data_IF_443067585183
#
_entry.id   IF_443067585183
#
_cell.length_a   1.000
_cell.length_b   1.000
_cell.length_c   1.000
_cell.angle_alpha   90.00
_cell.angle_beta   90.00
_cell.angle_gamma   90.00
#
_symmetry.space_group_name_H-M   'P 1'
#
loop_
_entity.id
_entity.type
_entity.pdbx_description
1 polymer ?
#
# COMPACT_ATOMS: atom_id res chain seq x y z
N UNK A 1 1.76 5.52 -3.45
CA UNK A 1 1.29 5.92 -2.16
C UNK A 1 2.07 6.68 -2.15
N UNK A 2 1.17 8.12 -1.52
CA UNK A 2 1.94 8.88 -0.85
C UNK A 2 1.08 8.62 0.86
N UNK A 3 2.89 8.90 1.16
CA UNK A 3 2.99 8.36 3.12
C UNK A 3 2.32 7.00 3.57
N UNK A 4 3.06 6.19 4.22
CA UNK A 4 3.12 4.62 4.40
C UNK A 4 2.58 4.67 6.12
N UNK A 5 3.25 5.74 7.04
CA UNK A 5 2.67 6.59 8.40
C UNK A 5 1.74 6.39 8.64
N UNK A 6 1.54 6.40 10.04
CA UNK A 6 -0.20 6.52 10.79
C UNK A 6 0.33 8.28 10.91
N UNK A 7 1.29 8.75 11.46
CA UNK A 7 0.97 10.45 11.48
C UNK A 7 0.96 11.20 10.45
N UNK A 8 1.46 10.84 9.24
CA UNK A 8 1.45 11.78 7.90
C UNK A 8 -0.23 11.32 7.76
N UNK A 9 -0.97 10.65 7.99
CA UNK A 9 -2.17 10.84 7.86
C UNK A 9 -3.10 11.51 8.67
N UNK A 10 -2.53 11.30 10.06
CA UNK A 10 -3.37 12.33 11.27
C UNK A 10 -3.19 13.73 11.00
N UNK A 11 -1.75 14.19 10.10
CA UNK A 11 -1.59 15.57 9.84
C UNK A 11 -2.25 15.77 8.54
N UNK A 12 -2.56 14.93 7.37
CA UNK A 12 -3.51 14.93 6.21
C UNK A 12 -4.33 15.53 7.05
N UNK A 13 -5.60 14.66 7.74
CA UNK A 13 -6.74 14.62 8.46
C UNK A 13 -6.79 15.92 9.32
N UNK A 14 -6.15 16.46 9.64
CA UNK A 14 -6.10 17.99 10.52
C UNK A 14 -5.69 18.82 9.31
N UNK A 15 -5.10 18.78 8.48
CA UNK A 15 -5.08 20.13 7.06
C UNK A 15 -6.27 19.44 6.77
N UNK A 16 -7.01 18.36 5.93
CA UNK A 16 -8.48 18.48 4.98
C UNK A 16 -9.60 19.42 6.30
N UNK A 17 -9.50 19.10 7.80
CA UNK A 17 -10.40 19.56 8.71
C UNK A 17 -10.76 20.94 8.43
N UNK A 18 -9.31 21.12 8.64
CA UNK A 18 -8.62 22.71 8.84
C UNK A 18 -9.31 23.49 7.48
N UNK A 19 -9.24 22.76 6.20
CA UNK A 19 -9.74 22.90 5.10
C UNK A 19 -11.10 23.36 4.86
N UNK A 20 -11.85 22.25 5.13
CA UNK A 20 -13.20 21.94 5.51
C UNK A 20 -14.03 23.41 6.55
N UNK A 21 -13.39 24.06 7.92
CA UNK A 21 -13.73 24.82 8.42
C UNK A 21 -13.35 26.25 7.50
N UNK A 22 -12.56 26.34 6.74
CA UNK A 22 -12.01 27.59 5.95
C UNK A 22 -12.89 27.92 4.37
N UNK A 23 -13.54 26.41 4.24
CA UNK A 23 -14.21 26.21 2.89
C UNK A 23 -15.58 26.95 3.76
N UNK A 24 -15.99 25.99 4.68
CA UNK A 24 -17.56 26.61 5.44
C UNK A 24 -17.97 28.59 6.00
N UNK A 25 -16.43 29.00 6.62
CA UNK A 25 -16.41 30.26 6.43
C UNK A 25 -16.56 31.30 5.02
N UNK A 26 -16.20 30.72 4.30
CA UNK A 26 -16.06 31.36 2.94
C UNK A 26 -17.42 31.36 2.33
N UNK A 27 -18.26 30.20 3.09
CA UNK A 27 -19.72 29.84 2.27
C UNK A 27 -20.92 30.78 3.12
N UNK A 28 -20.47 30.89 3.92
CA UNK A 28 -21.44 31.52 5.27
C UNK A 28 -21.25 33.22 5.01
N UNK A 29 -19.71 33.70 4.77
CA UNK A 29 -19.19 34.67 4.17
C UNK A 29 -19.99 35.45 2.91
N UNK A 30 -20.70 34.39 2.13
CA UNK A 30 -21.25 34.54 0.68
C UNK A 30 -22.76 34.33 1.08
N UNK A 31 -23.58 34.78 2.28
CA UNK A 31 -24.69 34.14 2.58
C UNK A 31 -25.09 33.04 2.25
N UNK A 32 -24.76 31.73 2.24
CA UNK A 32 -25.08 30.78 1.75
C UNK A 32 -25.54 29.81 2.95
N UNK A 33 -27.09 29.36 3.17
CA UNK A 33 -27.64 28.43 4.29
C UNK A 33 -26.90 27.31 4.45
N UNK A 34 -26.72 26.50 5.30
CA UNK A 34 -26.23 25.37 5.89
C UNK A 34 -26.63 24.65 4.95
N UNK A 35 -27.69 24.24 4.38
CA UNK A 35 -28.39 23.36 3.57
C UNK A 35 -27.45 23.36 2.01
N UNK A 36 -27.54 24.60 1.67
CA UNK A 36 -26.55 24.63 0.45
C UNK A 36 -25.36 24.66 0.40
N UNK A 37 -24.52 24.96 1.55
CA UNK A 37 -23.39 24.91 2.02
C UNK A 37 -23.21 23.51 2.19
N UNK A 38 -23.90 22.47 2.74
CA UNK A 38 -23.64 21.00 2.32
C UNK A 38 -23.75 20.57 1.45
N UNK A 39 -24.36 20.95 0.13
CA UNK A 39 -24.78 20.36 -1.04
C UNK A 39 -23.35 20.91 -1.98
N UNK A 40 -22.10 21.88 -1.84
CA UNK A 40 -21.55 22.19 -2.27
C UNK A 40 -20.25 21.00 -2.60
N UNK A 41 -19.88 21.00 -4.07
CA UNK A 41 -19.27 19.96 -4.16
C UNK A 41 -17.98 19.74 -3.71
N UNK A 42 -17.00 20.89 -3.02
CA UNK A 42 -16.01 20.85 -2.63
C UNK A 42 -15.93 20.25 -0.41
N UNK A 43 -17.47 20.46 0.01
CA UNK A 43 -17.48 20.26 1.09
C UNK A 43 -17.85 19.07 1.14
N UNK A 44 -18.47 17.73 0.34
CA UNK A 44 -18.70 16.75 -0.20
C UNK A 44 -17.64 16.20 -0.21
N UNK A 45 -16.47 16.96 -1.02
CA UNK A 45 -15.13 16.21 -1.31
C UNK A 45 -14.30 15.95 -0.24
N UNK A 46 -13.97 17.13 0.76
CA UNK A 46 -13.50 17.34 1.67
C UNK A 46 -13.94 16.13 2.77
N UNK A 47 -15.33 16.25 2.74
CA UNK A 47 -15.98 15.74 3.83
C UNK A 47 -15.57 13.92 3.67
N UNK A 48 -15.80 13.15 2.56
CA UNK A 48 -15.43 12.13 1.73
C UNK A 48 -14.19 11.65 2.11
N UNK A 49 -12.67 12.32 1.55
CA UNK A 49 -11.51 12.50 2.08
C UNK A 49 -10.96 12.83 3.92
N UNK A 50 -11.71 13.47 4.37
CA UNK A 50 -11.65 12.88 6.12
C UNK A 50 -11.98 11.43 6.55
N UNK A 51 -13.36 11.09 6.02
CA UNK A 51 -13.70 9.74 6.21
C UNK A 51 -12.83 8.52 5.88
N UNK A 52 -12.50 8.46 4.52
CA UNK A 52 -11.56 7.89 3.53
C UNK A 52 -9.93 8.07 5.09
N UNK A 53 -9.56 8.69 5.32
CA UNK A 53 -8.65 8.89 5.76
C UNK A 53 -8.48 8.93 7.45
N UNK A 54 -9.00 9.14 8.01
CA UNK A 54 -9.92 8.19 9.09
C UNK A 54 -10.08 6.92 8.89
N UNK A 55 -10.88 6.28 8.01
CA UNK A 55 -10.55 4.68 8.05
C UNK A 55 -9.03 4.00 8.00
N UNK A 56 -8.93 4.85 7.15
CA UNK A 56 -7.25 4.41 7.06
C UNK A 56 -6.41 4.42 7.67
N UNK A 57 -6.98 5.32 9.03
CA UNK A 57 -5.76 5.20 10.46
C UNK A 57 -6.62 4.47 11.48
N UNK A 58 -7.84 4.15 11.41
CA UNK A 58 -7.73 2.77 12.26
C UNK A 58 -7.54 1.50 11.83
N UNK A 59 -7.77 1.38 10.47
CA UNK A 59 -6.99 0.36 9.69
C UNK A 59 -5.82 0.45 10.31
N UNK A 60 -5.02 1.16 10.31
CA UNK A 60 -3.45 0.78 10.47
C UNK A 60 -3.15 0.71 12.11
N UNK A 61 -4.19 1.19 12.87
CA UNK A 61 -4.23 0.39 14.24
C UNK A 61 -4.89 -0.56 14.53
N UNK A 62 -5.52 -1.32 13.77
CA UNK A 62 -5.82 -2.88 14.03
C UNK A 62 -4.41 -3.49 13.95
N UNK A 63 -4.20 -3.15 12.58
CA UNK A 63 -2.54 -3.74 12.53
C UNK A 63 -1.43 -3.61 13.11
N UNK A 64 -1.02 -2.48 13.59
CA UNK A 64 -0.66 -2.42 15.34
C UNK A 64 -0.71 -3.36 15.99
N UNK A 65 -1.99 -3.49 16.75
CA UNK A 65 -2.98 -4.12 17.78
C UNK A 65 -2.42 -6.04 17.23
N UNK A 66 -2.40 -6.21 15.98
CA UNK A 66 -3.04 -7.50 15.27
C UNK A 66 -1.33 -7.98 15.28
N UNK A 67 -0.62 -6.97 15.27
CA UNK A 67 1.13 -7.09 14.93
C UNK A 67 1.51 -7.61 16.30
N UNK A 68 1.27 -6.69 17.85
CA UNK A 68 1.76 -6.47 19.02
C UNK A 68 0.85 -8.53 19.62
N UNK A 69 -0.31 -8.62 19.23
CA UNK A 69 -1.21 -10.09 19.56
C UNK A 69 0.11 -11.23 19.26
N UNK A 70 0.41 -11.48 17.98
CA UNK A 70 1.21 -12.10 17.21
C UNK A 70 2.56 -12.13 17.82
N UNK A 71 2.99 -11.02 18.01
CA UNK A 71 4.58 -11.18 18.61
C UNK A 71 4.48 -11.74 20.26
N UNK A 72 3.21 -11.36 21.13
CA UNK A 72 2.83 -11.68 22.57
C UNK A 72 2.83 -13.33 22.65
N UNK A 73 2.39 -13.94 21.35
CA UNK A 73 1.85 -15.26 21.04
C UNK A 73 3.11 -16.12 20.61
N UNK A 74 4.05 -15.16 19.63
CA UNK A 74 5.06 -15.89 19.85
C UNK A 74 6.53 -15.92 20.66
N UNK A 75 6.08 -15.20 21.73
CA UNK A 75 7.12 -15.36 22.59
C UNK A 75 6.59 -15.94 24.39
N UNK A 76 5.37 -16.10 23.85
CA UNK A 76 4.87 -17.15 24.79
C UNK A 76 4.98 -18.89 24.29
N UNK A 77 4.87 -18.94 23.05
CA UNK A 77 5.26 -20.06 22.77
C UNK A 77 6.99 -20.57 22.37
N UNK A 78 7.66 -19.66 22.28
CA UNK A 78 8.86 -19.13 22.60
C UNK A 78 9.66 -19.97 24.02
N UNK A 79 8.77 -19.45 25.17
CA UNK A 79 9.03 -19.34 26.24
C UNK A 79 8.41 -20.98 27.09
N UNK A 80 7.46 -21.36 26.09
CA UNK A 80 6.94 -22.88 26.29
C UNK A 80 8.38 -24.18 25.83
N UNK A 81 8.49 -23.55 24.35
CA UNK A 81 9.55 -24.84 24.17
C UNK A 81 10.29 -24.88 24.94
N UNK A 82 10.97 -23.04 25.27
CA UNK A 82 12.01 -23.38 25.75
C UNK A 82 12.36 -24.66 27.41
N UNK A 83 11.11 -23.83 28.14
CA UNK A 83 10.61 -24.45 29.35
C UNK A 83 10.81 -25.99 29.17
N UNK A 84 9.51 -26.69 28.11
CA UNK A 84 9.51 -28.06 27.67
C UNK A 84 11.18 -28.58 27.41
N UNK A 85 12.06 -27.65 26.93
CA UNK A 85 13.40 -28.03 27.14
C UNK A 85 13.85 -28.63 27.63
N UNK A 86 14.11 -27.70 28.99
CA UNK A 86 14.68 -28.00 30.02
C UNK A 86 14.30 -28.72 31.20
N UNK A 87 12.73 -29.19 31.22
CA UNK A 87 12.34 -30.05 31.89
C UNK A 87 12.40 -31.08 31.49
N UNK A 88 12.72 -31.60 30.07
CA UNK A 88 13.06 -33.38 29.29
C UNK A 88 14.64 -33.29 29.58
N UNK A 89 15.79 -32.11 29.95
CA UNK A 89 16.95 -32.31 30.28
C UNK A 89 17.31 -32.70 31.77
N UNK A 90 16.07 -32.06 32.62
CA UNK A 90 16.23 -32.39 34.06
C UNK A 90 15.88 -33.74 34.29
N UNK A 91 14.75 -34.64 33.54
CA UNK A 91 13.88 -35.75 33.61
C UNK A 91 15.58 -36.88 33.41
N UNK A 92 15.97 -36.42 32.01
CA UNK A 92 17.31 -37.49 31.74
C UNK A 92 18.36 -37.53 32.72
N UNK A 93 18.40 -36.58 33.48
CA UNK A 93 19.34 -36.08 34.71
C UNK A 93 19.64 -37.25 36.02
N UNK A 94 18.46 -37.83 36.43
CA UNK A 94 18.07 -38.91 37.03
C UNK A 94 18.06 -40.38 37.38
N UNK A 95 18.80 -41.06 36.22
CA UNK A 95 18.74 -42.48 36.59
C UNK A 95 20.29 -42.61 36.03
N UNK A 96 20.82 -43.65 36.90
CA UNK A 96 22.51 -44.05 36.92
C UNK A 96 22.69 -44.97 36.14
N UNK A 97 23.59 -45.53 35.06
CA UNK A 97 24.31 -46.48 34.83
C UNK A 97 23.62 -47.79 34.40
N UNK A 98 23.89 -48.57 33.59
CA UNK A 98 25.05 -48.61 32.51
C UNK A 98 24.39 -49.90 31.69
N UNK A 99 25.93 -49.97 30.80
CA UNK A 99 25.88 -51.13 29.55
C UNK A 99 25.17 -50.66 28.26
N UNK A 100 25.16 -51.48 27.06
CA UNK A 100 26.73 -52.07 26.48
C UNK A 100 26.69 -51.01 25.13
N UNK A 101 27.54 -50.48 24.77
CA UNK A 101 29.13 -51.35 23.80
C UNK A 101 28.29 -51.35 22.43
N UNK A 102 29.52 -50.83 21.08
CA UNK A 102 29.77 -51.05 20.36
C UNK A 102 28.43 -51.51 19.12
N UNK A 103 29.52 -50.59 18.14
CA UNK A 103 30.12 -51.32 16.49
C UNK A 103 28.72 -51.60 15.73
N UNK A 104 28.66 -50.51 14.36
CA UNK A 104 28.65 -50.93 12.92
C UNK A 104 28.47 -48.97 12.19
N UNK A 105 29.46 -48.26 11.93
CA UNK A 105 30.02 -48.34 10.61
C UNK A 105 29.39 -48.97 9.58
N UNK A 106 28.79 -48.20 8.74
CA UNK A 106 28.57 -48.40 7.61
C UNK A 106 28.37 -46.36 6.86
N UNK A 107 29.19 -46.58 5.63
CA UNK A 107 29.31 -45.26 4.84
C UNK A 107 28.34 -44.76 3.84
N UNK A 108 28.44 -43.11 3.69
CA UNK A 108 27.42 -42.70 2.52
C UNK A 108 28.38 -42.93 1.27
N UNK A 109 26.90 -43.19 0.30
CA UNK A 109 27.71 -43.74 -1.00
C UNK A 109 26.04 -43.72 -1.65
N UNK A 110 25.38 -43.52 -2.62
CA UNK A 110 25.71 -42.74 -3.87
C UNK A 110 24.80 -41.44 -4.04
N UNK A 111 24.89 -40.61 -4.61
CA UNK A 111 25.31 -39.83 -5.58
C UNK A 111 25.19 -40.13 -7.00
N UNK A 112 24.53 -38.60 -7.68
CA UNK A 112 24.41 -38.13 -9.37
C UNK A 112 23.04 -38.81 -10.05
N UNK A 113 22.38 -38.04 -10.10
CA UNK A 113 22.19 -38.07 -11.65
C UNK A 113 20.85 -36.92 -11.73
N UNK A 114 20.23 -35.95 -12.12
CA UNK A 114 21.36 -35.32 -13.50
C UNK A 114 20.77 -33.99 -14.09
N UNK A 115 20.80 -32.71 -14.61
CA UNK A 115 20.85 -31.64 -15.04
C UNK A 115 18.99 -31.46 -15.09
N UNK A 116 18.70 -29.88 -15.12
CA UNK A 116 18.99 -28.55 -15.30
C UNK A 116 18.33 -28.40 -16.47
N UNK A 117 17.68 -27.08 -16.92
CA UNK A 117 16.15 -27.13 -17.32
C UNK A 117 16.31 -26.87 -19.00
N UNK A 118 15.09 -27.46 -19.61
CA UNK A 118 14.46 -26.90 -20.53
C UNK A 118 13.84 -25.88 -20.67
N UNK A 119 14.66 -24.83 -21.45
CA UNK A 119 14.33 -23.78 -22.24
C UNK A 119 13.17 -23.64 -23.52
N UNK A 120 12.77 -22.61 -23.49
CA UNK A 120 11.98 -22.52 -25.33
C UNK A 120 10.79 -22.44 -25.34
N UNK A 121 10.31 -21.19 -25.22
CA UNK A 121 9.15 -20.61 -26.09
C UNK A 121 8.41 -19.35 -25.25
N UNK A 122 9.09 -18.58 -25.53
CA UNK A 122 8.88 -17.18 -27.02
C UNK A 122 7.51 -16.60 -27.04
N UNK A 123 7.40 -15.59 -26.62
CA UNK A 123 6.72 -14.65 -26.77
C UNK A 123 6.37 -13.13 -26.44
N UNK A 124 7.51 -12.51 -27.03
CA UNK A 124 7.86 -11.39 -26.87
C UNK A 124 7.00 -10.56 -27.96
N UNK A 125 6.41 -9.18 -27.98
CA UNK A 125 5.53 -8.38 -28.07
C UNK A 125 6.03 -8.18 -30.00
N UNK A 126 4.75 -7.78 -30.58
CA UNK A 126 4.96 -7.25 -31.95
C UNK A 126 5.64 -5.92 -32.03
N UNK A 127 6.59 -5.20 -32.38
CA UNK A 127 7.24 -4.29 -32.17
C UNK A 127 6.56 -3.67 -33.61
N UNK A 128 6.03 -2.36 -33.68
CA UNK A 128 6.36 -1.04 -34.61
C UNK A 128 6.38 -0.09 -34.25
N UNK A 129 7.49 0.42 -33.77
CA UNK A 129 8.41 1.25 -34.92
C UNK A 129 7.30 1.80 -36.21
N UNK A 130 8.06 3.53 -36.17
CA UNK A 130 8.86 4.13 -35.73
C UNK A 130 8.12 5.37 -36.01
N UNK A 131 8.92 7.11 -35.12
CA UNK A 131 9.45 7.64 -35.77
C UNK A 131 8.38 8.91 -36.02
N UNK A 132 8.78 10.31 -35.80
CA UNK A 132 9.54 11.06 -34.86
C UNK A 132 9.08 12.41 -34.72
N UNK A 133 9.02 12.79 -33.22
CA UNK A 133 9.25 14.23 -33.59
C UNK A 133 10.92 14.59 -33.16
N UNK A 134 10.97 16.08 -33.67
CA UNK A 134 11.95 16.62 -32.86
C UNK A 134 11.29 17.84 -32.81
N UNK A 135 11.99 18.57 -31.79
CA UNK A 135 12.41 20.03 -31.34
C UNK A 135 11.69 20.90 -31.46
N UNK A 136 10.92 21.52 -31.05
CA UNK A 136 10.75 23.14 -30.31
C UNK A 136 11.59 24.44 -31.25
N UNK A 137 10.73 25.44 -31.56
CA UNK A 137 10.64 26.90 -31.82
C UNK A 137 9.99 27.56 -31.54
N UNK A 138 10.38 28.99 -31.00
CA UNK A 138 9.16 29.94 -30.67
C UNK A 138 8.80 31.01 -31.37
N UNK A 139 7.32 31.24 -31.56
CA UNK A 139 7.20 32.98 -31.89
C UNK A 139 5.80 32.77 -32.31
N UNK A 140 4.73 33.89 -31.30
CA UNK A 140 3.67 34.52 -31.77
C UNK A 140 3.60 35.74 -33.04
N UNK A 141 2.72 36.11 -33.27
CA UNK A 141 1.29 35.39 -33.21
C UNK A 141 0.75 35.55 -35.08
N UNK A 142 0.50 36.74 -35.65
CA UNK A 142 -0.67 36.76 -36.28
C UNK A 142 -0.99 37.27 -37.86
N UNK A 143 -2.84 36.82 -38.42
CA UNK A 143 -3.66 37.96 -39.10
C UNK A 143 -4.88 37.08 -39.67
N UNK A 144 -5.69 37.75 -39.56
CA UNK A 144 -7.04 37.45 -39.70
C UNK A 144 -7.72 38.25 -41.31
N UNK A 145 -8.59 37.97 -41.94
CA UNK A 145 -9.95 38.47 -41.87
C UNK A 145 -10.91 37.48 -42.12
N UNK A 146 -11.98 38.30 -42.56
CA UNK A 146 -13.68 38.08 -42.50
C UNK A 146 -13.72 38.19 -43.50
N UNK A 147 -14.74 36.86 -43.39
CA UNK A 147 -16.02 36.92 -44.60
C UNK A 147 -17.35 36.34 -43.47
N UNK A 148 -18.54 37.06 -42.92
CA UNK A 148 -19.59 37.52 -43.63
C UNK A 148 -20.39 36.15 -44.29
N UNK A 149 -21.68 36.05 -44.09
CA UNK A 149 -23.00 36.38 -43.38
C UNK A 149 -23.97 36.05 -44.09
N UNK A 150 -25.03 35.03 -43.71
CA UNK A 150 -26.46 35.24 -43.99
C UNK A 150 -26.66 34.41 -42.91
N UNK A 151 -27.89 34.68 -41.88
CA UNK A 151 -29.09 35.45 -41.84
C UNK A 151 -30.29 34.70 -42.29
N UNK A 152 -31.41 34.49 -41.99
CA UNK A 152 -32.54 33.94 -42.39
C UNK A 152 -33.46 34.16 -41.06
N UNK A 153 -34.24 35.19 -41.37
CA UNK A 153 -35.49 35.57 -40.55
C UNK A 153 -36.49 35.78 -40.66
N UNK A 154 -37.81 35.41 -40.88
CA UNK A 154 -39.32 36.01 -41.13
C UNK A 154 -39.82 35.49 -42.27
N UNK A 155 -40.64 35.03 -42.60
CA UNK A 155 -41.74 34.99 -43.06
C UNK A 155 -42.61 34.31 -41.68
#
# INVERSE_FOLDING_TARGET
MPSKSKDVRVEQCLILEKKLGLRLQKLDQKGMNKERAQRDPLVKNLKAKIRETKARIAAADKHVELTRTLVQAKLQKAAELEAQSKAAKAETSAEPAAAEAKQKKQSPEKAEAKKKPAAEKEAKPKKKAAVTEPAAADAEPPKKPRKKKEENKEE
#
